data_IF_503022452544
#
_entry.id   IF_503022452544
#
_cell.length_a   1.000
_cell.length_b   1.000
_cell.length_c   1.000
_cell.angle_alpha   90.00
_cell.angle_beta   90.00
_cell.angle_gamma   90.00
#
_symmetry.space_group_name_H-M   'P 1'
#
loop_
_entity.id
_entity.type
_entity.pdbx_description
1 polymer ?
#
# COMPACT_ATOMS: atom_id res chain seq x y z
N UNK A 1 20.98 -10.04 -5.87
CA UNK A 1 20.98 -9.03 -6.72
C UNK A 1 19.43 -8.02 -6.96
N UNK A 2 19.38 -7.37 -5.99
CA UNK A 2 17.77 -5.87 -6.00
C UNK A 2 17.88 -4.60 -6.69
N UNK A 3 18.10 -4.78 -8.01
CA UNK A 3 18.55 -3.63 -8.48
C UNK A 3 17.59 -2.87 -8.29
N UNK A 4 17.21 -2.11 -7.57
CA UNK A 4 16.22 -0.89 -6.78
C UNK A 4 16.92 0.17 -7.73
N UNK A 5 17.31 0.53 -8.96
CA UNK A 5 17.38 1.74 -9.60
C UNK A 5 16.76 2.80 -9.10
N UNK A 6 17.33 3.80 -8.21
CA UNK A 6 16.49 5.03 -7.64
C UNK A 6 15.92 6.05 -9.00
N UNK A 7 14.62 5.98 -8.66
CA UNK A 7 13.44 6.76 -9.95
C UNK A 7 13.69 8.63 -8.63
N UNK A 8 13.92 9.17 -9.34
CA UNK A 8 13.98 10.67 -9.10
C UNK A 8 12.65 11.04 -8.98
N UNK A 9 12.32 11.23 -7.67
CA UNK A 9 11.32 11.94 -7.45
C UNK A 9 10.04 11.93 -6.32
N UNK A 10 9.59 10.90 -6.62
CA UNK A 10 8.40 10.36 -5.58
C UNK A 10 8.43 9.34 -5.37
N UNK A 11 8.53 8.99 -3.66
CA UNK A 11 8.66 7.52 -2.96
C UNK A 11 7.94 6.61 -3.21
N UNK A 12 7.89 5.37 -3.73
CA UNK A 12 6.92 4.50 -4.09
C UNK A 12 5.66 4.22 -2.48
N UNK A 13 6.09 4.85 -1.25
CA UNK A 13 5.60 4.47 -0.35
C UNK A 13 4.51 5.55 -0.10
N UNK A 14 5.30 6.72 -0.68
CA UNK A 14 3.78 7.84 -0.71
C UNK A 14 2.70 7.42 -1.18
N UNK A 15 2.97 7.15 -2.59
CA UNK A 15 1.63 7.11 -3.37
C UNK A 15 1.32 5.58 -2.73
N UNK A 16 1.55 4.70 -2.23
CA UNK A 16 0.82 3.96 -1.11
C UNK A 16 0.09 4.33 0.18
N UNK A 17 0.79 4.95 0.91
CA UNK A 17 0.06 6.12 1.61
C UNK A 17 -1.53 6.67 1.15
N UNK A 18 -1.13 7.16 -0.01
CA UNK A 18 -2.38 7.85 -0.64
C UNK A 18 -3.17 7.13 -1.16
N UNK A 19 -2.89 5.62 -1.92
CA UNK A 19 -4.16 4.49 -2.27
C UNK A 19 -4.51 4.00 -0.94
N UNK A 20 -3.80 4.18 0.09
CA UNK A 20 -4.41 3.24 1.05
C UNK A 20 -5.13 4.03 2.27
N UNK A 21 -4.93 5.45 1.92
CA UNK A 21 -5.97 6.38 2.23
C UNK A 21 -6.89 6.92 1.87
N UNK A 22 -7.31 6.64 0.68
CA UNK A 22 -8.81 6.18 -0.14
C UNK A 22 -9.88 5.25 0.53
N UNK A 23 -10.84 5.81 0.29
CA UNK A 23 -11.73 4.92 1.20
C UNK A 23 -12.48 3.39 0.23
N UNK A 24 -12.55 4.28 -1.08
CA UNK A 24 -13.22 2.97 -1.81
C UNK A 24 -12.30 2.15 -2.61
N UNK A 25 -12.48 0.78 -3.02
CA UNK A 25 -11.87 0.42 -3.69
C UNK A 25 -11.48 0.91 -5.57
N UNK A 26 -12.45 1.55 -5.97
CA UNK A 26 -12.73 2.63 -7.25
C UNK A 26 -11.59 3.68 -7.28
N UNK A 27 -11.48 4.56 -5.99
CA UNK A 27 -10.26 5.50 -5.77
C UNK A 27 -8.99 4.92 -6.09
N UNK A 28 -9.13 4.16 -5.21
CA UNK A 28 -7.61 3.08 -5.26
C UNK A 28 -6.94 2.69 -6.46
N UNK A 29 -8.05 1.96 -7.33
CA UNK A 29 -7.54 1.35 -8.62
C UNK A 29 -7.47 2.94 -9.48
N UNK A 30 -8.23 3.75 -9.70
CA UNK A 30 -8.04 5.24 -10.32
C UNK A 30 -6.26 5.72 -9.56
N UNK A 31 -6.14 5.75 -8.25
CA UNK A 31 -4.78 6.59 -8.07
C UNK A 31 -3.47 5.56 -8.71
N UNK A 32 -3.76 3.87 -8.54
CA UNK A 32 -2.83 2.86 -8.68
C UNK A 32 -2.52 3.60 -10.26
N UNK A 33 -3.23 3.93 -11.47
CA UNK A 33 -3.35 3.79 -12.57
C UNK A 33 -2.12 5.60 -12.70
N UNK A 34 -2.54 6.48 -12.10
CA UNK A 34 -1.44 7.35 -12.05
C UNK A 34 -0.02 7.40 -11.86
N UNK A 35 0.00 5.58 -10.95
CA UNK A 35 1.12 5.70 -10.94
C UNK A 35 2.44 5.26 -11.30
N UNK A 36 3.32 5.75 -12.21
CA UNK A 36 4.33 5.21 -13.26
C UNK A 36 4.73 3.43 -13.48
N UNK A 37 4.98 3.43 -14.40
CA UNK A 37 4.76 1.42 -14.77
C UNK A 37 6.03 1.40 -14.01
N UNK A 38 7.58 1.88 -13.39
CA UNK A 38 8.36 1.24 -12.90
C UNK A 38 8.38 1.19 -11.32
N UNK A 39 7.18 2.00 -11.04
CA UNK A 39 6.93 2.06 -9.63
C UNK A 39 5.68 1.41 -9.12
N UNK A 40 4.84 0.70 -10.04
CA UNK A 40 3.24 0.29 -10.00
C UNK A 40 3.30 -0.70 -9.37
N UNK A 41 4.79 -1.65 -10.12
CA UNK A 41 4.34 -3.22 -9.26
C UNK A 41 5.29 -2.75 -7.45
N UNK A 42 6.02 -2.10 -7.22
CA UNK A 42 6.06 -1.67 -5.74
C UNK A 42 5.24 -1.45 -5.16
N UNK A 43 4.50 -0.04 -5.66
CA UNK A 43 2.93 0.72 -4.81
C UNK A 43 2.61 -0.86 -4.91
N UNK A 44 1.82 -1.76 -5.76
CA UNK A 44 1.22 -2.40 -5.57
C UNK A 44 1.38 -3.80 -4.30
N UNK A 45 3.28 -4.33 -4.40
CA UNK A 45 3.08 -4.96 -3.60
C UNK A 45 2.86 -4.23 -1.79
N UNK A 46 3.40 -2.75 -1.77
CA UNK A 46 3.18 -1.92 -0.23
C UNK A 46 1.49 -2.55 -0.09
N UNK A 47 1.05 -1.82 -0.54
CA UNK A 47 -0.47 -1.98 -1.31
C UNK A 47 -0.97 -3.47 -0.23
N UNK A 48 -0.37 -4.24 -0.79
CA UNK A 48 -1.31 -5.71 -0.43
C UNK A 48 -0.14 -6.44 0.65
N UNK A 49 1.03 -5.85 1.23
CA UNK A 49 1.73 -6.26 2.39
C UNK A 49 1.16 -5.20 3.53
N UNK A 50 0.67 -3.76 3.52
CA UNK A 50 0.02 -2.90 4.41
C UNK A 50 -1.70 -3.90 4.75
N UNK A 51 -2.52 -4.34 3.75
CA UNK A 51 -3.72 -5.05 3.37
C UNK A 51 -3.82 -6.18 4.45
N UNK A 52 -2.82 -6.84 4.25
CA UNK A 52 -2.37 -8.14 4.85
C UNK A 52 -1.30 -7.83 6.08
N UNK A 53 -1.46 -6.85 6.44
CA UNK A 53 -0.62 -6.84 7.74
C UNK A 53 -1.06 -7.77 9.09
N UNK A 54 -0.76 -8.22 9.79
CA UNK A 54 -1.29 -9.49 10.76
C UNK A 54 -1.99 -8.20 11.72
N UNK A 55 -0.97 -6.58 11.86
CA UNK A 55 -1.42 -5.93 12.77
C UNK A 55 -3.29 -5.06 12.46
N UNK A 56 -3.78 -5.34 11.13
CA UNK A 56 -5.06 -5.25 10.41
C UNK A 56 -6.32 -6.04 11.10
N UNK A 57 -5.64 -7.37 11.24
CA UNK A 57 -6.28 -8.74 11.60
C UNK A 57 -6.56 -8.65 12.71
N UNK A 58 -5.55 -8.26 13.67
CA UNK A 58 -5.56 -8.50 15.17
C UNK A 58 -6.27 -7.03 15.38
N UNK A 59 -7.05 -6.53 14.75
CA UNK A 59 -8.12 -5.26 15.09
C UNK A 59 -9.78 -5.78 15.66
N UNK A 60 -9.43 -7.06 15.53
CA UNK A 60 -10.55 -7.96 16.33
C UNK A 60 -9.89 -9.25 16.76
N UNK A 61 -9.35 -9.07 18.37
CA UNK A 61 -10.68 -9.15 19.42
C UNK A 61 -10.38 -7.97 20.48
N UNK A 62 -11.41 -7.37 21.07
CA UNK A 62 -11.97 -7.08 22.28
C UNK A 62 -11.43 -8.07 23.06
N UNK A 63 -10.26 -7.79 24.00
CA UNK A 63 -9.93 -9.08 25.02
C UNK A 63 -10.70 -8.67 25.76
N UNK A 64 -12.21 -9.77 25.75
CA UNK A 64 -13.05 -9.84 26.42
C UNK A 64 -12.64 -10.15 27.80
N UNK A 65 -12.07 -10.04 28.86
CA UNK A 65 -11.84 -10.66 29.97
C UNK A 65 -13.27 -10.10 31.01
N UNK A 66 -13.46 -10.89 32.01
CA UNK A 66 -12.80 -11.88 32.75
C UNK A 66 -12.95 -13.17 32.44
#
# INVERSE_FOLDING_TARGET
MRQYRQTTGTWPREYARQILAMPTREQRNAALLEVPEPLRELVKRHCLNAWHHPARLNRKEPHQGP
#
